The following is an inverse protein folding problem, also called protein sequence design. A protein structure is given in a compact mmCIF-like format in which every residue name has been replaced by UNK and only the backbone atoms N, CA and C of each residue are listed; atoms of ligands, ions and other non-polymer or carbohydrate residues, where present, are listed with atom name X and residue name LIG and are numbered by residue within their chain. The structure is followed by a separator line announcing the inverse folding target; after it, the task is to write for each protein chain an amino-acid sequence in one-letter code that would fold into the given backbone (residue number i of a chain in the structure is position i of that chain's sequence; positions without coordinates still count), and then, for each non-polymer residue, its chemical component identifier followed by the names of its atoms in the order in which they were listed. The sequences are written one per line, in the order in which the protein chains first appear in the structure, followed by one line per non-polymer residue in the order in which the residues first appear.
data_IF_091705783614
#
_entry.id   IF_091705783614
#
_cell.length_a   1.000
_cell.length_b   1.000
_cell.length_c   1.000
_cell.angle_alpha   90.00
_cell.angle_beta   90.00
_cell.angle_gamma   90.00
#
_symmetry.space_group_name_H-M   'P 1'
#
loop_
_entity.id
_entity.type
_entity.pdbx_description
1 polymer ?
#
# COMPACT_ATOMS: atom_id res chain seq x y z
N UNK A 1 18.52 -42.36 -86.67
CA UNK A 1 19.38 -42.52 -85.81
C UNK A 1 20.39 -41.56 -85.53
N UNK A 2 20.70 -40.56 -84.99
CA UNK A 2 19.65 -40.12 -83.74
C UNK A 2 19.45 -38.19 -83.66
N UNK A 3 17.98 -37.96 -83.41
CA UNK A 3 17.97 -36.20 -83.20
C UNK A 3 18.71 -35.73 -82.11
N UNK A 4 20.03 -34.73 -82.23
CA UNK A 4 20.33 -33.88 -81.25
C UNK A 4 19.55 -32.54 -81.08
N UNK A 5 18.65 -32.88 -79.59
CA UNK A 5 17.88 -31.83 -79.23
C UNK A 5 18.88 -30.78 -78.88
N UNK A 6 18.49 -29.29 -79.35
CA UNK A 6 19.01 -28.01 -78.71
C UNK A 6 18.17 -27.83 -77.65
N UNK A 7 18.70 -27.51 -76.06
CA UNK A 7 17.94 -27.06 -74.95
C UNK A 7 18.91 -25.64 -74.98
N UNK A 8 18.17 -25.02 -75.20
CA UNK A 8 18.44 -23.33 -74.65
C UNK A 8 18.34 -23.10 -73.05
N UNK A 9 19.49 -22.86 -72.05
CA UNK A 9 19.64 -22.24 -70.76
C UNK A 9 19.61 -20.99 -70.82
N UNK A 10 18.77 -20.24 -70.06
CA UNK A 10 18.00 -19.08 -69.97
C UNK A 10 19.47 -18.29 -68.87
N UNK A 11 20.01 -17.08 -69.26
CA UNK A 11 21.23 -16.64 -68.98
C UNK A 11 20.30 -16.00 -67.51
N UNK A 12 21.12 -16.12 -65.97
CA UNK A 12 20.42 -15.54 -64.83
C UNK A 12 21.43 -14.55 -64.65
N UNK A 13 20.26 -13.38 -64.77
CA UNK A 13 21.16 -12.46 -64.41
C UNK A 13 21.70 -12.66 -62.46
N UNK A 14 22.93 -11.75 -62.44
CA UNK A 14 23.41 -11.20 -61.58
C UNK A 14 22.50 -10.21 -60.99
N UNK A 15 22.05 -10.67 -59.96
CA UNK A 15 21.65 -9.32 -58.87
C UNK A 15 22.25 -8.93 -58.32
N UNK A 16 23.12 -7.51 -58.59
CA UNK A 16 23.48 -6.78 -57.60
C UNK A 16 22.91 -6.27 -55.81
N UNK A 17 23.68 -6.99 -55.34
CA UNK A 17 24.12 -7.29 -53.61
C UNK A 17 24.11 -5.86 -53.65
N UNK A 18 23.20 -4.84 -53.48
CA UNK A 18 23.22 -3.47 -52.64
C UNK A 18 24.00 -3.74 -51.31
N UNK A 19 25.13 -3.99 -51.03
CA UNK A 19 25.91 -3.94 -49.48
C UNK A 19 25.25 -2.72 -48.68
N UNK A 20 24.28 -2.60 -48.32
CA UNK A 20 23.61 -1.37 -47.60
C UNK A 20 24.69 -1.46 -46.79
N UNK A 21 25.21 -0.13 -46.75
CA UNK A 21 26.85 -0.02 -45.46
C UNK A 21 25.76 -0.22 -44.05
N UNK A 22 26.57 -1.00 -42.73
CA UNK A 22 26.07 -0.94 -41.59
C UNK A 22 25.93 0.51 -40.90
N UNK A 23 24.32 0.56 -40.80
CA UNK A 23 24.41 1.90 -40.50
C UNK A 23 24.75 2.22 -39.08
N UNK A 24 25.26 3.67 -38.71
CA UNK A 24 26.42 3.74 -37.62
C UNK A 24 25.70 3.15 -36.25
N UNK A 25 24.32 2.89 -36.58
CA UNK A 25 23.77 1.89 -35.21
C UNK A 25 24.29 0.65 -34.85
N UNK A 26 24.23 0.25 -36.20
CA UNK A 26 24.65 -1.13 -36.06
C UNK A 26 26.41 -1.50 -35.99
N UNK A 27 27.15 -0.80 -36.46
CA UNK A 27 28.09 -0.48 -36.07
C UNK A 27 28.26 -0.30 -34.64
N UNK A 28 27.67 0.19 -33.58
CA UNK A 28 28.26 0.69 -32.43
C UNK A 28 27.21 0.03 -31.85
N UNK A 29 26.94 -1.54 -31.57
CA UNK A 29 26.12 -2.14 -31.35
C UNK A 29 27.21 -3.41 -31.56
N UNK A 30 27.38 -3.86 -32.70
CA UNK A 30 28.82 -4.69 -32.74
C UNK A 30 30.38 -4.49 -32.28
N UNK A 31 30.91 -2.83 -32.25
CA UNK A 31 32.23 -2.79 -31.29
C UNK A 31 31.72 -2.45 -29.70
N UNK A 32 30.19 -2.11 -29.33
CA UNK A 32 29.65 -2.19 -28.10
C UNK A 32 29.74 -3.69 -27.13
N UNK A 33 30.12 -4.57 -28.14
CA UNK A 33 29.60 -6.22 -27.56
C UNK A 33 27.92 -5.70 -26.39
N UNK A 34 27.30 -4.96 -27.27
CA UNK A 34 25.85 -5.17 -26.71
C UNK A 34 25.01 -5.71 -26.56
N UNK A 35 24.92 -6.71 -27.78
CA UNK A 35 24.26 -7.62 -28.21
C UNK A 35 24.95 -9.26 -28.09
N UNK A 36 24.80 -10.58 -27.35
CA UNK A 36 25.85 -11.37 -27.81
C UNK A 36 24.79 -12.55 -28.67
N UNK A 37 23.46 -12.25 -28.46
CA UNK A 37 22.50 -12.74 -29.36
C UNK A 37 21.69 -11.93 -30.66
N UNK A 38 20.70 -12.74 -31.67
CA UNK A 38 20.66 -11.75 -32.53
C UNK A 38 19.10 -11.07 -32.11
N UNK A 39 18.48 -11.85 -30.64
CA UNK A 39 17.39 -11.49 -30.07
C UNK A 39 17.46 -10.26 -29.07
N UNK A 40 18.83 -9.78 -28.90
CA UNK A 40 19.69 -8.72 -28.05
C UNK A 40 19.49 -7.79 -29.17
N UNK A 41 19.98 -7.64 -30.34
CA UNK A 41 20.00 -6.88 -31.59
C UNK A 41 19.24 -5.66 -30.94
N UNK A 42 17.86 -6.11 -31.35
CA UNK A 42 16.78 -4.98 -31.34
C UNK A 42 16.57 -4.20 -30.10
N UNK A 43 16.95 -4.71 -28.74
CA UNK A 43 16.43 -4.10 -27.22
C UNK A 43 18.08 -2.98 -27.81
N UNK A 44 18.92 -3.67 -27.90
CA UNK A 44 20.07 -2.41 -27.92
C UNK A 44 19.69 -1.38 -29.10
N UNK A 45 19.45 -1.64 -29.86
CA UNK A 45 18.80 -0.53 -31.46
C UNK A 45 18.20 0.48 -30.44
N UNK A 46 16.94 0.46 -30.07
CA UNK A 46 16.20 0.68 -29.43
C UNK A 46 16.83 1.89 -28.00
N UNK A 47 17.41 1.22 -27.20
CA UNK A 47 18.17 1.88 -26.15
C UNK A 47 19.37 2.73 -26.20
N UNK A 48 19.63 2.65 -27.63
CA UNK A 48 20.81 3.75 -28.43
C UNK A 48 20.00 4.50 -28.93
N UNK A 49 19.10 3.96 -29.66
CA UNK A 49 17.90 5.32 -30.34
C UNK A 49 17.05 6.31 -29.54
N UNK A 50 16.64 5.56 -28.00
CA UNK A 50 16.24 6.04 -27.47
C UNK A 50 17.06 7.34 -26.70
N UNK A 51 18.34 6.91 -26.60
CA UNK A 51 19.46 7.81 -25.87
C UNK A 51 20.00 9.01 -26.67
N UNK A 52 20.02 8.42 -28.03
CA UNK A 52 20.06 9.61 -28.89
C UNK A 52 18.89 10.73 -29.08
N UNK A 53 18.10 9.79 -28.98
CA UNK A 53 16.89 11.04 -29.01
C UNK A 53 16.67 11.94 -27.60
N UNK A 54 17.40 11.69 -26.73
CA UNK A 54 17.51 12.15 -25.70
C UNK A 54 18.29 13.39 -25.68
N UNK A 55 19.92 12.82 -26.29
CA UNK A 55 20.49 13.91 -26.91
C UNK A 55 20.17 14.75 -27.34
N UNK A 56 19.61 14.66 -28.68
CA UNK A 56 18.84 15.85 -29.62
C UNK A 56 18.11 16.22 -29.19
N UNK A 57 17.21 16.27 -27.71
CA UNK A 57 16.58 16.61 -27.37
C UNK A 57 16.64 18.18 -26.82
N UNK A 58 18.27 17.49 -26.20
CA UNK A 58 18.80 18.49 -25.13
C UNK A 58 18.91 18.25 -23.95
N UNK A 59 17.96 16.94 -23.83
CA UNK A 59 17.61 16.35 -22.04
C UNK A 59 18.89 16.16 -21.51
N UNK A 60 20.54 16.39 -22.34
CA UNK A 60 21.33 15.92 -21.68
C UNK A 60 22.58 16.69 -22.24
N UNK A 61 23.04 17.21 -21.14
CA UNK A 61 24.54 18.21 -21.04
C UNK A 61 25.84 17.44 -21.57
N UNK A 62 26.14 17.88 -22.49
CA UNK A 62 27.01 16.78 -23.34
C UNK A 62 28.49 17.09 -22.90
N UNK A 63 28.74 16.74 -21.52
CA UNK A 63 30.01 16.49 -21.35
C UNK A 63 31.21 15.47 -21.39
N UNK A 64 32.43 15.99 -21.51
CA UNK A 64 33.48 15.09 -21.52
C UNK A 64 33.79 13.68 -21.22
N UNK A 65 32.76 13.62 -19.78
CA UNK A 65 33.10 12.32 -18.95
C UNK A 65 30.73 11.70 -19.16
N UNK A 66 30.79 10.72 -20.33
CA UNK A 66 29.88 10.07 -20.72
C UNK A 66 29.38 9.26 -19.82
N UNK A 67 30.01 8.91 -18.74
CA UNK A 67 29.37 7.86 -18.15
C UNK A 67 29.05 8.72 -16.60
N UNK A 68 29.34 10.14 -16.12
CA UNK A 68 29.03 10.89 -15.16
C UNK A 68 27.89 11.37 -15.56
N UNK A 69 27.71 11.67 -17.10
CA UNK A 69 26.19 11.99 -17.79
C UNK A 69 25.28 11.17 -17.32
N UNK A 70 25.65 10.36 -18.31
CA UNK A 70 24.34 8.80 -17.86
C UNK A 70 24.03 9.11 -16.53
N UNK A 71 24.81 8.55 -15.58
CA UNK A 71 24.67 8.96 -14.24
C UNK A 71 23.84 9.78 -13.18
N UNK A 72 24.24 11.06 -14.12
CA UNK A 72 23.35 12.47 -14.18
C UNK A 72 21.74 12.11 -14.65
N UNK A 73 21.94 11.23 -15.77
CA UNK A 73 20.52 11.35 -16.19
C UNK A 73 19.56 10.32 -15.85
N UNK A 74 20.32 9.10 -15.20
CA UNK A 74 19.66 8.37 -14.45
C UNK A 74 19.20 9.27 -13.33
N UNK A 75 19.96 9.78 -12.00
CA UNK A 75 19.33 10.48 -11.34
C UNK A 75 17.97 11.17 -11.35
N UNK A 76 18.29 12.35 -12.43
CA UNK A 76 17.00 12.65 -13.00
C UNK A 76 15.60 11.83 -13.10
N UNK A 77 16.01 10.59 -13.95
CA UNK A 77 15.02 9.89 -13.88
C UNK A 77 13.60 9.27 -12.49
N UNK A 78 15.39 9.15 -11.69
CA UNK A 78 15.03 8.31 -10.58
C UNK A 78 14.03 9.55 -9.78
N UNK A 79 14.89 11.03 -9.92
CA UNK A 79 14.23 11.75 -8.97
C UNK A 79 12.49 11.75 -9.30
N UNK A 80 12.07 11.90 -10.85
CA UNK A 80 10.79 12.01 -12.03
C UNK A 80 10.36 11.16 -10.93
N UNK A 81 10.19 10.36 -11.18
CA UNK A 81 10.00 8.60 -11.02
C UNK A 81 9.69 9.06 -9.20
N UNK A 82 10.84 9.06 -8.54
CA UNK A 82 9.75 9.18 -7.02
C UNK A 82 9.65 10.58 -6.52
N UNK A 83 9.16 11.43 -7.20
CA UNK A 83 8.03 12.48 -7.02
C UNK A 83 7.31 12.43 -7.43
N UNK A 84 7.08 11.06 -8.35
CA UNK A 84 5.44 10.98 -9.00
C UNK A 84 4.71 9.46 -8.28
N UNK A 85 6.00 8.51 -7.53
CA UNK A 85 5.33 7.65 -6.53
C UNK A 85 5.67 8.11 -5.02
N UNK A 86 5.64 9.58 -4.95
CA UNK A 86 5.69 9.96 -3.82
C UNK A 86 4.33 10.12 -3.67
N UNK A 87 3.34 10.77 -4.70
CA UNK A 87 2.43 11.25 -4.81
C UNK A 87 1.14 9.78 -4.68
N UNK A 88 2.02 8.84 -5.48
CA UNK A 88 0.70 7.74 -5.11
C UNK A 88 0.81 7.15 -3.42
N UNK A 89 1.92 6.93 -3.24
CA UNK A 89 2.46 6.33 -1.72
C UNK A 89 1.44 7.28 -0.84
N UNK A 90 1.30 8.68 -0.78
CA UNK A 90 1.21 9.03 -0.03
C UNK A 90 -0.77 9.87 0.03
N UNK A 91 -1.06 9.04 -0.77
CA UNK A 91 -2.66 9.28 -1.04
C UNK A 91 -3.27 8.68 -0.45
N UNK A 92 -4.31 9.48 0.94
CA UNK A 92 -4.60 9.21 1.95
C UNK A 92 -5.17 8.10 2.08
N UNK A 93 -6.15 7.24 0.74
CA UNK A 93 -6.98 6.37 0.66
C UNK A 93 -5.98 4.94 0.33
N UNK A 94 -4.62 5.06 -0.45
CA UNK A 94 -3.43 3.92 -0.60
C UNK A 94 -2.85 3.79 1.22
N UNK A 95 -2.08 4.64 1.51
CA UNK A 95 -2.03 4.68 2.69
C UNK A 95 -2.70 4.32 3.72
N UNK A 96 -4.26 4.33 3.81
CA UNK A 96 -4.90 3.79 4.58
C UNK A 96 -5.03 2.16 4.57
N UNK A 97 -4.56 1.49 3.05
CA UNK A 97 -5.39 0.31 3.01
C UNK A 97 -3.84 -0.03 2.54
N UNK A 98 -2.94 0.69 2.78
CA UNK A 98 -1.21 -0.28 2.88
C UNK A 98 -0.79 -0.33 4.52
N UNK A 99 -1.56 0.72 5.74
CA UNK A 99 -1.70 0.57 6.89
C UNK A 99 -2.16 -0.76 7.64
N UNK A 100 -3.73 -0.84 7.18
CA UNK A 100 -4.83 -1.78 7.15
C UNK A 100 -3.52 -2.75 7.24
N UNK A 101 -3.18 -3.04 5.81
CA UNK A 101 -2.93 -4.79 5.54
C UNK A 101 -1.38 -5.04 6.38
N UNK A 102 -0.93 -3.78 6.12
CA UNK A 102 0.68 -4.23 7.34
C UNK A 102 0.45 -4.23 8.86
N UNK A 103 -0.37 -3.98 9.39
CA UNK A 103 -1.08 -3.49 10.68
C UNK A 103 -1.58 -5.84 10.71
N UNK A 104 -2.07 -5.70 9.55
CA UNK A 104 -2.33 -7.07 9.44
C UNK A 104 -1.30 -8.19 9.26
N UNK A 105 -0.03 -7.60 8.18
CA UNK A 105 0.14 -8.40 8.48
C UNK A 105 1.14 -8.57 9.88
N UNK A 106 1.41 -7.61 10.21
CA UNK A 106 2.15 -7.64 11.77
C UNK A 106 2.06 -8.62 12.76
N UNK A 107 0.30 -8.22 12.87
CA UNK A 107 -0.56 -9.16 13.29
C UNK A 107 -0.09 -10.79 13.15
N UNK A 108 -0.06 -11.09 11.78
CA UNK A 108 -0.06 -12.76 11.46
C UNK A 108 1.33 -12.66 11.85
N UNK A 109 2.29 -12.36 11.79
CA UNK A 109 3.70 -12.72 11.76
C UNK A 109 4.15 -12.29 12.92
N UNK A 110 3.67 -12.04 13.81
CA UNK A 110 4.61 -11.91 15.19
C UNK A 110 3.92 -12.52 16.82
N UNK A 111 2.49 -13.52 15.69
CA UNK A 111 2.04 -14.29 16.54
C UNK A 111 2.41 -15.62 15.74
N UNK A 112 2.59 -16.62 16.84
CA UNK A 112 2.76 -18.52 16.59
C UNK A 112 1.19 -18.90 16.75
N UNK A 113 0.41 -18.62 15.69
CA UNK A 113 -0.26 -19.58 14.97
C UNK A 113 -0.63 -20.67 14.73
N UNK A 114 -1.14 -21.70 15.60
CA UNK A 114 -1.01 -23.48 15.93
C UNK A 114 -3.06 -23.37 15.37
N UNK A 115 -2.47 -25.19 15.83
CA UNK A 115 -4.32 -25.55 16.04
C UNK A 115 -5.14 -24.91 16.73
N UNK A 116 -4.09 -24.07 18.21
CA UNK A 116 -4.73 -23.55 19.30
C UNK A 116 -4.68 -21.74 19.22
N UNK A 117 -4.13 -21.47 17.94
CA UNK A 117 -4.07 -19.99 17.89
C UNK A 117 -4.63 -19.49 16.34
N UNK A 118 -5.78 -18.97 16.18
CA UNK A 118 -6.32 -19.17 14.87
C UNK A 118 -6.92 -17.64 14.70
N UNK A 119 -5.92 -16.72 13.21
CA UNK A 119 -6.81 -15.40 13.19
C UNK A 119 -7.76 -15.51 12.17
N UNK A 120 -9.12 -14.87 12.36
CA UNK A 120 -9.72 -14.87 11.23
C UNK A 120 -10.59 -13.82 11.32
N UNK A 121 -10.05 -13.08 9.71
CA UNK A 121 -10.13 -12.26 8.69
C UNK A 121 -11.77 -11.77 8.15
N UNK A 122 -12.34 -10.93 8.48
CA UNK A 122 -13.61 -10.40 8.18
C UNK A 122 -13.38 -8.91 7.34
N UNK A 123 -13.30 -8.78 5.66
CA UNK A 123 -13.33 -7.41 5.51
C UNK A 123 -14.75 -6.76 5.58
N UNK A 124 -14.81 -6.05 6.26
CA UNK A 124 -15.89 -5.19 6.64
C UNK A 124 -15.49 -3.41 6.88
N UNK A 125 -15.65 -2.77 5.89
CA UNK A 125 -15.74 -1.05 6.04
C UNK A 125 -16.50 -0.60 7.47
N UNK A 126 -15.85 0.33 8.07
CA UNK A 126 -16.46 1.13 9.12
C UNK A 126 -17.70 1.73 8.66
N UNK A 127 -18.09 2.30 7.50
CA UNK A 127 -19.77 2.10 7.23
C UNK A 127 -20.40 0.93 7.13
N UNK A 128 -20.32 0.13 7.43
CA UNK A 128 -20.91 -0.89 6.59
C UNK A 128 -21.29 -1.37 8.09
N UNK A 129 -20.43 -1.61 8.75
CA UNK A 129 -20.76 -1.61 9.84
C UNK A 129 -21.61 -0.65 10.91
N UNK A 130 -21.53 0.26 10.64
CA UNK A 130 -22.16 0.95 11.08
C UNK A 130 -23.69 1.23 10.59
N UNK A 131 -23.90 0.96 8.95
CA UNK A 131 -24.98 0.46 8.64
C UNK A 131 -26.17 -0.85 9.24
N UNK A 132 -25.07 -1.85 9.13
CA UNK A 132 -25.53 -3.09 9.96
C UNK A 132 -26.04 -2.80 11.77
N UNK A 133 -25.41 -2.27 12.10
CA UNK A 133 -25.60 -2.00 13.72
C UNK A 133 -27.14 -0.89 13.58
N UNK A 134 -27.20 0.10 12.59
CA UNK A 134 -28.34 1.07 12.21
C UNK A 134 -29.33 0.49 11.94
N UNK A 135 -29.80 -0.49 10.69
CA UNK A 135 -30.26 -1.10 10.33
C UNK A 135 -31.16 -2.16 10.95
N UNK A 136 -29.95 -3.26 11.92
CA UNK A 136 -30.69 -4.15 13.32
C UNK A 136 -31.58 -3.63 14.51
N UNK A 137 -32.59 -3.27 14.55
CA UNK A 137 -33.36 -3.26 15.88
C UNK A 137 -32.85 -2.96 17.37
N UNK A 138 -32.21 -4.47 17.70
CA UNK A 138 -31.82 -4.76 18.44
C UNK A 138 -30.12 -5.92 17.76
N UNK A 139 -29.26 -5.72 18.92
CA UNK A 139 -27.90 -5.87 18.58
C UNK A 139 -27.54 -7.36 18.09
N UNK A 140 -28.70 -8.41 18.88
CA UNK A 140 -28.90 -9.45 18.60
C UNK A 140 -28.94 -10.25 16.68
N UNK A 141 -29.70 -8.66 16.46
CA UNK A 141 -30.08 -9.66 14.91
C UNK A 141 -29.44 -8.30 13.70
N UNK A 142 -28.00 -8.37 14.25
CA UNK A 142 -26.96 -7.51 13.63
C UNK A 142 -26.32 -8.72 12.76
N UNK A 143 -25.69 -8.60 11.49
CA UNK A 143 -24.98 -9.39 10.56
C UNK A 143 -23.57 -9.96 11.64
N UNK A 144 -22.93 -8.62 12.40
CA UNK A 144 -22.09 -9.15 13.04
C UNK A 144 -22.24 -10.26 14.33
N UNK A 145 -23.56 -9.86 14.97
CA UNK A 145 -23.93 -10.99 15.89
C UNK A 145 -24.32 -12.48 15.28
N UNK A 146 -25.01 -12.66 14.41
CA UNK A 146 -24.83 -13.51 13.47
C UNK A 146 -23.20 -14.44 13.53
N UNK A 147 -22.18 -13.87 12.85
CA UNK A 147 -21.36 -14.09 12.29
C UNK A 147 -20.16 -14.51 13.93
N UNK A 148 -20.43 -13.57 14.74
CA UNK A 148 -19.63 -13.98 16.14
C UNK A 148 -20.12 -14.23 16.76
N UNK A 149 -21.54 -14.71 17.01
CA UNK A 149 -22.39 -15.59 17.66
C UNK A 149 -22.95 -16.79 17.70
N UNK A 150 -23.80 -16.66 16.95
CA UNK A 150 -24.69 -17.38 16.32
C UNK A 150 -23.64 -18.82 15.82
N UNK A 151 -23.07 -18.70 14.71
CA UNK A 151 -22.43 -19.18 13.73
C UNK A 151 -20.82 -19.92 14.44
N UNK A 152 -20.44 -19.55 15.94
CA UNK A 152 -19.34 -19.84 16.59
C UNK A 152 -20.21 -20.50 17.85
N UNK A 153 -19.77 -19.03 18.56
CA UNK A 153 -20.07 -19.47 20.26
C UNK A 153 -21.45 -20.40 20.07
N UNK A 154 -22.06 -19.98 19.74
CA UNK A 154 -23.60 -20.49 20.33
C UNK A 154 -23.96 -22.08 19.22
N UNK A 155 -23.19 -22.21 18.69
CA UNK A 155 -23.57 -23.22 17.60
C UNK A 155 -22.20 -24.53 18.54
N UNK A 156 -22.92 -25.62 18.61
CA UNK A 156 -22.08 -26.88 19.31
C UNK A 156 -20.84 -27.51 18.69
N UNK A 157 -19.78 -27.31 18.89
CA UNK A 157 -18.58 -27.57 17.95
C UNK A 157 -18.19 -26.27 17.76
N UNK A 158 -18.21 -25.36 17.37
CA UNK A 158 -17.96 -24.11 16.96
C UNK A 158 -16.61 -23.97 17.90
N UNK A 159 -15.89 -22.39 16.84
CA UNK A 159 -14.45 -21.66 17.85
C UNK A 159 -15.16 -20.37 18.06
N UNK A 160 -15.40 -20.61 19.58
CA UNK A 160 -15.41 -19.30 20.05
C UNK A 160 -13.95 -18.07 19.97
N UNK A 161 -14.60 -16.61 19.30
CA UNK A 161 -13.51 -15.92 19.63
C UNK A 161 -12.67 -15.68 20.90
N UNK A 162 -11.56 -15.26 20.91
CA UNK A 162 -10.68 -15.10 21.85
C UNK A 162 -10.84 -13.41 22.31
N UNK A 163 -11.17 -12.53 20.95
CA UNK A 163 -11.28 -10.97 21.09
C UNK A 163 -11.31 -10.60 19.66
N UNK A 164 -11.62 -9.27 19.32
CA UNK A 164 -12.56 -9.13 18.27
C UNK A 164 -11.42 -7.76 18.34
N UNK A 165 -10.60 -7.93 16.95
CA UNK A 165 -9.67 -6.79 16.91
C UNK A 165 -10.50 -5.80 15.47
N UNK A 166 -10.94 -4.37 15.82
CA UNK A 166 -11.70 -3.80 14.80
C UNK A 166 -10.41 -2.63 14.30
N UNK A 167 -9.96 -2.74 12.82
CA UNK A 167 -9.30 -1.76 12.77
C UNK A 167 -9.95 -0.02 11.75
N UNK A 168 -10.69 0.33 12.96
CA UNK A 168 -11.61 1.19 13.11
C UNK A 168 -10.51 2.95 14.33
N UNK A 169 -10.92 3.71 13.98
CA UNK A 169 -10.57 4.42 14.52
C UNK A 169 -11.85 5.29 15.22
N UNK A 170 -12.72 5.50 16.62
CA UNK A 170 -13.33 5.91 17.24
C UNK A 170 -13.44 7.65 17.49
N UNK A 171 -13.92 8.44 17.20
CA UNK A 171 -14.01 9.65 17.66
C UNK A 171 -15.29 9.91 18.55
N UNK A 172 -15.36 11.61 18.76
CA UNK A 172 -16.76 11.58 19.89
C UNK A 172 -17.99 11.97 19.26
N UNK A 173 -17.74 11.48 17.70
CA UNK A 173 -19.39 11.79 16.97
C UNK A 173 -20.20 10.89 17.15
N UNK A 174 -21.63 11.50 17.58
CA UNK A 174 -22.97 10.29 17.82
C UNK A 174 -22.31 9.01 17.50
N UNK A 175 -22.50 8.61 15.75
CA UNK A 175 -22.67 7.50 15.15
C UNK A 175 -21.28 6.91 15.79
N UNK A 176 -20.20 7.26 15.73
CA UNK A 176 -19.29 6.28 16.33
C UNK A 176 -19.46 5.94 17.79
N UNK A 177 -19.90 6.74 18.47
CA UNK A 177 -20.30 5.98 19.55
C UNK A 177 -21.98 5.46 19.88
N UNK A 178 -22.97 5.60 18.94
CA UNK A 178 -23.77 4.66 18.96
C UNK A 178 -23.49 3.16 18.54
N UNK A 179 -22.78 3.18 17.28
CA UNK A 179 -21.63 1.75 17.16
C UNK A 179 -20.99 1.38 18.12
N UNK A 180 -19.89 1.61 18.73
CA UNK A 180 -19.18 1.24 20.03
C UNK A 180 -20.03 0.58 20.97
N UNK A 181 -21.36 1.10 21.10
CA UNK A 181 -22.23 0.46 22.48
C UNK A 181 -23.00 -0.63 21.56
N UNK A 182 -23.21 -0.85 20.73
CA UNK A 182 -23.60 -1.81 20.00
C UNK A 182 -22.55 -3.12 19.85
N UNK A 183 -21.76 -2.64 19.34
CA UNK A 183 -20.79 -3.56 19.32
C UNK A 183 -20.23 -4.06 20.50
N UNK A 184 -20.06 -3.58 21.57
CA UNK A 184 -19.47 -3.96 22.98
C UNK A 184 -20.70 -4.70 23.37
N UNK A 185 -22.51 -4.45 23.11
CA UNK A 185 -22.96 -5.61 24.02
C UNK A 185 -22.88 -6.89 23.03
N UNK A 186 -22.42 -6.94 21.41
CA UNK A 186 -21.86 -8.21 20.69
C UNK A 186 -21.07 -8.69 21.49
N UNK A 187 -19.91 -7.99 21.65
CA UNK A 187 -18.62 -8.26 22.19
C UNK A 187 -18.85 -8.81 24.14
N UNK A 188 -19.65 -7.90 24.32
CA UNK A 188 -20.45 -8.94 25.67
C UNK A 188 -21.24 -10.13 25.64
N UNK A 189 -21.99 -10.16 24.95
CA UNK A 189 -22.79 -11.49 24.78
C UNK A 189 -21.93 -12.88 23.83
N UNK A 190 -20.90 -12.37 23.27
CA UNK A 190 -19.84 -13.04 22.84
C UNK A 190 -18.16 -13.42 23.92
N UNK A 191 -18.53 -13.36 25.10
CA UNK A 191 -17.30 -12.90 25.78
C UNK A 191 -15.80 -12.71 25.13
N UNK A 192 -16.25 -11.89 24.08
CA UNK A 192 -15.43 -11.69 23.31
C UNK A 192 -14.50 -10.04 23.59
N UNK A 193 -13.36 -9.81 23.95
CA UNK A 193 -13.37 -7.98 24.17
C UNK A 193 -12.84 -7.65 22.71
N UNK A 194 -13.49 -6.79 22.43
CA UNK A 194 -13.55 -5.50 21.07
C UNK A 194 -12.12 -4.55 21.49
N UNK A 195 -10.95 -4.69 20.46
CA UNK A 195 -10.11 -3.58 20.52
C UNK A 195 -10.13 -3.03 19.43
N UNK A 196 -9.99 -1.30 19.39
CA UNK A 196 -9.89 -0.67 18.68
C UNK A 196 -9.02 0.57 19.09
N UNK A 197 -9.10 1.28 18.14
CA UNK A 197 -8.20 2.88 17.85
C UNK A 197 -9.30 4.13 18.59
N UNK A 198 -8.82 4.82 19.28
CA UNK A 198 -9.07 6.16 19.58
C UNK A 198 -9.16 7.07 18.11
N UNK A 199 -9.46 7.91 17.91
CA UNK A 199 -9.31 9.27 17.05
C UNK A 199 -9.02 9.90 17.98
N UNK A 200 -7.88 11.28 17.41
CA UNK A 200 -7.40 12.38 18.11
C UNK A 200 -8.22 13.11 18.02
N UNK A 201 -9.29 12.98 17.46
CA UNK A 201 -11.07 14.40 17.63
C UNK A 201 -11.92 13.45 18.87
N UNK A 202 -11.28 11.98 19.41
CA UNK A 202 -11.80 11.33 20.59
C UNK A 202 -11.69 12.92 21.66
N UNK A 203 -10.18 13.72 21.63
CA UNK A 203 -10.00 13.96 22.45
C UNK A 203 -9.84 15.82 21.98
N UNK A 204 -10.51 16.40 20.81
CA UNK A 204 -10.90 17.39 19.81
C UNK A 204 -9.92 17.98 19.73
N UNK A 205 -8.79 17.01 19.35
CA UNK A 205 -7.56 17.60 18.25
C UNK A 205 -7.55 17.00 17.05
N UNK A 206 -6.92 18.13 16.29
CA UNK A 206 -6.55 17.48 14.79
C UNK A 206 -5.42 16.40 14.83
N UNK A 207 -4.34 16.27 15.46
CA UNK A 207 -3.35 15.21 15.24
C UNK A 207 -3.19 15.20 16.75
N UNK A 208 -2.64 13.64 17.23
CA UNK A 208 -1.83 12.93 18.58
C UNK A 208 -0.39 13.90 18.84
N UNK A 209 -0.08 14.67 17.72
CA UNK A 209 1.00 15.51 17.76
C UNK A 209 0.32 16.78 19.60
N UNK A 210 -1.00 17.16 19.25
CA UNK A 210 -1.38 18.03 20.54
C UNK A 210 -1.39 16.98 21.56
N UNK A 211 -1.17 15.64 22.03
CA UNK A 211 -0.97 15.06 23.13
C UNK A 211 -0.09 15.64 24.14
N UNK A 212 0.86 16.45 24.16
CA UNK A 212 2.06 17.04 25.04
C UNK A 212 1.16 18.53 25.63
N UNK A 213 0.27 19.31 24.99
CA UNK A 213 -0.28 20.19 25.20
C UNK A 213 -1.55 20.02 26.71
N UNK A 214 -2.17 19.80 27.04
CA UNK A 214 -3.21 19.85 27.92
C UNK A 214 -2.08 19.24 29.34
N UNK A 215 -2.50 20.08 30.13
CA UNK A 215 -2.28 19.39 31.35
C UNK A 215 -3.25 18.41 32.24
N UNK A 216 -4.57 18.62 31.91
CA UNK A 216 -5.50 17.89 32.29
C UNK A 216 -6.23 16.93 31.40
N UNK A 217 -6.15 15.69 31.08
CA UNK A 217 -6.86 15.66 29.46
C UNK A 217 -8.35 14.70 30.33
N UNK A 218 -9.15 14.66 31.38
CA UNK A 218 -9.84 14.27 32.55
C UNK A 218 -11.06 15.18 32.08
N UNK A 219 -10.68 17.10 31.88
CA UNK A 219 -11.53 17.84 31.98
C UNK A 219 -11.57 18.06 30.35
N UNK A 220 -11.41 17.15 29.52
CA UNK A 220 -11.80 17.29 28.04
C UNK A 220 -13.18 16.63 27.89
N UNK A 221 -13.28 15.69 28.63
CA UNK A 221 -14.53 14.50 28.77
C UNK A 221 -15.42 15.29 29.49
N UNK A 222 -15.33 16.51 30.71
CA UNK A 222 -16.21 17.01 31.38
C UNK A 222 -17.23 17.62 30.51
N UNK A 223 -17.26 18.06 29.26
CA UNK A 223 -18.36 18.83 28.36
C UNK A 223 -19.65 17.97 27.74
N UNK A 224 -20.36 19.09 27.78
CA UNK A 224 -21.50 18.44 27.29
C UNK A 224 -21.95 17.50 26.15
N UNK A 225 -20.80 17.81 25.21
CA UNK A 225 -20.60 17.12 23.91
C UNK A 225 -20.08 15.43 24.25
N UNK A 226 -19.64 15.30 25.27
CA UNK A 226 -19.04 14.23 25.94
C UNK A 226 -20.65 13.19 26.52
N UNK A 227 -21.37 14.14 27.03
CA UNK A 227 -22.66 13.07 27.58
C UNK A 227 -22.49 11.49 26.88
N UNK A 228 -22.66 10.98 25.99
CA UNK A 228 -22.84 10.43 25.28
C UNK A 228 -21.78 9.49 25.20
N UNK A 229 -20.27 9.50 25.72
CA UNK A 229 -19.25 8.92 26.02
C UNK A 229 -19.18 8.46 27.23
N UNK A 230 -19.45 9.60 28.19
CA UNK A 230 -19.86 9.86 29.70
C UNK A 230 -20.80 8.12 29.95
N UNK A 231 -22.42 8.23 29.05
CA UNK A 231 -23.11 7.40 29.03
C UNK A 231 -22.44 6.25 28.98
N UNK A 232 -21.76 5.79 27.95
CA UNK A 232 -21.22 4.70 27.30
C UNK A 232 -20.10 4.20 28.04
N UNK A 233 -19.10 5.26 28.99
CA UNK A 233 -18.32 4.34 30.02
C UNK A 233 -19.21 4.33 31.23
N UNK A 234 -19.69 4.47 31.29
CA UNK A 234 -20.95 3.99 32.74
C UNK A 234 -21.73 2.70 32.54
N UNK A 235 -22.04 2.37 31.10
CA UNK A 235 -22.70 1.47 30.70
C UNK A 235 -21.69 -0.12 31.08
N UNK A 236 -22.25 -1.19 32.01
CA UNK A 236 -21.45 -2.08 31.78
C UNK A 236 -21.04 -2.68 30.89
N UNK A 237 -21.66 -3.41 29.69
CA UNK A 237 -20.95 -3.84 28.71
C UNK A 237 -19.49 -2.90 27.72
N UNK A 238 -19.35 -1.96 28.27
CA UNK A 238 -18.29 -1.26 28.14
C UNK A 238 -16.71 -1.68 28.63
N UNK A 239 -17.26 -2.06 29.68
CA UNK A 239 -15.58 -3.64 29.86
C UNK A 239 -14.94 -4.13 29.28
N UNK A 240 -16.12 -4.71 27.90
CA UNK A 240 -15.65 -5.29 26.68
C UNK A 240 -14.88 -4.69 25.65
N UNK A 241 -15.06 -3.03 25.75
CA UNK A 241 -14.23 -2.43 24.46
C UNK A 241 -13.13 -1.59 25.17
N UNK A 242 -11.60 -1.84 24.53
CA UNK A 242 -10.61 -1.47 24.98
C UNK A 242 -10.42 0.02 23.47
N UNK A 243 -9.93 0.70 24.19
CA UNK A 243 -9.35 1.60 22.60
C UNK A 243 -7.73 1.79 22.88
N UNK A 244 -7.51 1.88 21.68
CA UNK A 244 -6.15 1.91 21.96
C UNK A 244 -5.39 3.49 21.35
N UNK A 245 -3.69 4.08 21.67
CA UNK A 245 -3.61 4.96 21.52
C UNK A 245 -1.96 5.27 21.79
N UNK A 246 -1.36 5.63 21.17
CA UNK A 246 -1.33 6.14 19.64
C UNK A 246 -1.16 5.94 18.83
N UNK A 247 -1.37 5.39 16.98
CA UNK A 247 -0.80 4.75 16.24
C UNK A 247 0.74 4.45 16.29
N UNK A 248 1.00 3.71 15.88
CA UNK A 248 2.44 3.23 15.64
C UNK A 248 2.92 3.06 13.81
N UNK A 249 4.23 2.91 13.67
CA UNK A 249 5.20 3.51 12.83
C UNK A 249 5.03 1.62 11.93
N UNK A 250 4.28 1.90 10.52
CA UNK A 250 4.30 0.23 10.17
C UNK A 250 5.71 0.02 9.02
N UNK A 251 6.18 0.94 8.94
CA UNK A 251 7.46 0.76 7.99
C UNK A 251 8.40 2.08 8.33
N UNK A 252 9.42 2.01 7.88
CA UNK A 252 10.28 2.87 8.13
C UNK A 252 10.59 3.69 6.29
N UNK A 253 10.55 5.23 6.24
CA UNK A 253 10.59 5.07 4.87
C UNK A 253 11.44 5.00 3.75
N UNK A 254 11.22 4.49 2.32
CA UNK A 254 12.76 4.25 1.68
C UNK A 254 13.57 5.60 0.93
N UNK A 255 14.55 4.87 0.94
CA UNK A 255 15.12 5.57 0.95
C UNK A 255 16.96 5.37 1.03
N UNK A 256 18.06 5.58 0.67
CA UNK A 256 19.48 4.70 0.41
C UNK A 256 19.95 4.85 1.74
N UNK A 257 19.10 6.12 2.91
CA UNK A 257 20.10 5.62 4.48
C UNK A 257 19.30 4.81 5.09
N UNK A 258 17.68 4.26 4.80
CA UNK A 258 16.84 3.47 5.64
C UNK A 258 16.51 2.46 4.64
N UNK A 259 15.81 2.11 3.98
CA UNK A 259 15.17 1.32 3.08
C UNK A 259 15.59 1.11 1.99
N UNK A 260 16.82 0.76 1.24
CA UNK A 260 17.26 0.86 -0.40
C UNK A 260 16.41 0.18 -1.23
N UNK A 261 15.91 0.38 -2.22
CA UNK A 261 15.35 -0.45 -3.64
C UNK A 261 16.08 -0.78 -4.05
N UNK A 262 15.54 -1.84 -4.75
CA UNK A 262 16.92 -2.57 -5.50
C UNK A 262 16.91 -2.33 -7.52
N UNK A 263 15.36 -1.88 -7.89
CA UNK A 263 15.59 -1.24 -8.79
C UNK A 263 15.71 0.16 -9.76
N UNK A 264 15.69 0.67 -8.50
CA UNK A 264 16.12 2.20 -8.89
C UNK A 264 16.29 2.88 -7.81
N UNK A 265 16.73 4.47 -7.23
CA UNK A 265 16.85 4.97 -6.66
C UNK A 265 15.69 5.92 -5.79
N UNK A 266 14.62 4.80 -5.32
CA UNK A 266 13.50 5.93 -4.81
C UNK A 266 14.12 6.46 -3.25
N UNK A 267 13.93 7.88 -2.99
CA UNK A 267 13.69 9.02 -2.34
C UNK A 267 12.02 9.30 -1.69
N UNK A 268 11.74 8.54 -0.88
CA UNK A 268 10.50 8.95 -0.28
C UNK A 268 10.52 10.58 0.60
N UNK A 269 9.64 10.86 0.18
CA UNK A 269 9.30 12.88 0.07
C UNK A 269 9.07 12.83 1.78
N UNK A 270 9.61 12.14 2.48
CA UNK A 270 9.62 12.43 3.87
C UNK A 270 10.75 13.44 4.77
N UNK A 271 10.55 14.65 5.35
CA UNK A 271 11.41 15.45 5.39
C UNK A 271 11.21 15.50 7.39
N UNK A 272 9.93 15.30 8.04
CA UNK A 272 10.01 14.99 9.91
C UNK A 272 9.05 16.23 9.82
N UNK A 273 8.57 17.24 9.47
CA UNK A 273 7.92 18.25 8.90
C UNK A 273 6.33 17.82 9.24
N UNK A 274 5.81 17.45 8.02
CA UNK A 274 4.76 16.53 7.63
C UNK A 274 4.63 15.06 8.58
N UNK A 275 4.13 14.68 9.68
CA UNK A 275 3.48 13.39 10.11
C UNK A 275 2.86 12.76 9.68
N UNK A 276 1.84 12.91 8.07
CA UNK A 276 0.60 12.63 7.54
C UNK A 276 1.78 11.78 6.61
N UNK A 277 2.60 12.13 6.01
CA UNK A 277 3.53 11.29 4.85
C UNK A 277 4.61 10.03 5.30
N UNK A 278 3.93 9.93 6.62
CA UNK A 278 4.94 8.51 7.28
C UNK A 278 3.68 7.19 7.35
N UNK A 279 3.82 6.20 7.12
CA UNK A 279 2.90 5.25 7.10
C UNK A 279 2.60 4.57 8.73
N UNK A 280 1.73 5.06 9.39
CA UNK A 280 0.95 4.97 10.48
C UNK A 280 -0.29 3.97 10.29
N UNK A 281 0.19 2.94 11.08
CA UNK A 281 -1.30 2.06 11.45
C UNK A 281 -1.85 1.99 12.70
N UNK A 282 -2.70 1.10 12.46
CA UNK A 282 -3.41 0.74 14.14
C UNK A 282 -2.72 -0.30 14.93
#
# INVERSE_FOLDING_TARGET
MADQEQELQPQTAQAEVVQEEPSLLDQIIEKGRLARDESQKEWAKDIVGEFVKQVMTGSILISKDTEAMINARIAQIDQLISTQLNEVMHQPEFQKLEGSWRGLNYLVFQSETSEHLKIRVMNISKKDLLKDMERASEFDQSSLFKKIYEEEFGTFGGASYGALIGDYEFSNHPQDMSSLEKVSQVAAAAHAPFIAAAAPQLFNWESYTELGGPRDLAKIFQTVEYAKWKSFRESEDSRYVGLALPHILMRLPYGREFVPTESFNYEEGVDGTDHSKYLWGN
#
